data_IF_107148028251
#
_entry.id   IF_107148028251
#
_cell.length_a   1.000
_cell.length_b   1.000
_cell.length_c   1.000
_cell.angle_alpha   90.00
_cell.angle_beta   90.00
_cell.angle_gamma   90.00
#
_symmetry.space_group_name_H-M   'P 1'
#
loop_
_entity.id
_entity.type
_entity.pdbx_description
1 polymer ?
#
# COMPACT_ATOMS: atom_id res chain seq x y z
N UNK A 1 26.03 -15.46 0.83
CA UNK A 1 24.70 -14.95 0.08
C UNK A 1 23.62 -15.53 1.11
N UNK A 2 23.29 -14.23 2.04
CA UNK A 2 22.07 -14.34 3.19
C UNK A 2 20.98 -14.64 2.26
N UNK A 3 19.99 -15.82 1.98
CA UNK A 3 18.98 -15.55 1.32
C UNK A 3 17.66 -15.26 2.32
N UNK A 4 16.85 -14.76 1.48
CA UNK A 4 15.47 -14.16 1.93
C UNK A 4 15.21 -14.90 2.99
N UNK A 5 14.68 -14.48 4.60
CA UNK A 5 13.81 -15.51 5.51
C UNK A 5 12.36 -15.79 4.62
N UNK A 6 11.98 -16.86 4.39
CA UNK A 6 10.34 -17.14 4.52
C UNK A 6 10.03 -17.84 5.23
N UNK A 7 9.00 -17.02 5.98
CA UNK A 7 8.17 -17.94 7.20
C UNK A 7 7.24 -18.94 6.52
N UNK A 8 6.66 -20.06 7.51
CA UNK A 8 6.29 -21.27 7.76
C UNK A 8 4.81 -20.99 6.78
N UNK A 9 4.43 -22.10 6.15
CA UNK A 9 2.93 -21.72 5.78
C UNK A 9 2.73 -20.62 4.85
N UNK A 10 4.07 -20.08 4.39
CA UNK A 10 3.48 -18.81 2.85
C UNK A 10 3.64 -19.77 1.75
N UNK A 11 2.51 -19.00 0.73
CA UNK A 11 2.30 -19.99 0.20
C UNK A 11 2.93 -18.55 -1.14
N UNK A 12 4.32 -18.92 -2.57
CA UNK A 12 5.16 -18.32 -3.14
C UNK A 12 5.16 -18.60 -4.20
N UNK A 13 4.62 -17.76 -5.04
CA UNK A 13 4.48 -18.08 -7.09
C UNK A 13 5.65 -18.40 -7.37
N UNK A 14 5.71 -19.12 -8.23
CA UNK A 14 7.39 -19.47 -9.08
C UNK A 14 7.78 -18.40 -9.71
N UNK A 15 7.05 -17.26 -10.78
CA UNK A 15 7.59 -16.59 -11.01
C UNK A 15 7.89 -15.17 -10.28
N UNK A 16 7.57 -15.40 -8.82
CA UNK A 16 7.88 -13.93 -7.76
C UNK A 16 9.38 -14.16 -7.57
N UNK A 17 9.83 -12.85 -7.28
CA UNK A 17 11.68 -12.53 -6.81
C UNK A 17 11.45 -12.21 -5.98
N UNK A 18 12.30 -12.29 -5.07
CA UNK A 18 13.18 -11.47 -3.96
C UNK A 18 14.29 -11.80 -3.87
N UNK A 19 14.53 -10.38 -3.36
CA UNK A 19 16.36 -9.98 -3.29
C UNK A 19 16.21 -8.77 -2.12
N UNK A 20 17.64 -8.85 -1.78
CA UNK A 20 18.08 -7.97 -0.90
C UNK A 20 18.35 -8.81 0.52
N UNK A 21 19.21 -8.34 1.29
CA UNK A 21 19.79 -8.95 2.34
C UNK A 21 18.45 -8.45 3.58
N UNK A 22 17.69 -7.28 3.74
CA UNK A 22 16.91 -7.04 4.23
C UNK A 22 15.62 -7.50 3.88
N UNK A 23 15.25 -8.12 3.23
CA UNK A 23 14.27 -8.98 2.46
C UNK A 23 13.16 -10.07 3.20
N UNK A 24 12.61 -10.38 3.91
CA UNK A 24 12.20 -11.39 4.69
C UNK A 24 10.23 -11.05 4.70
N UNK A 25 10.08 -12.39 4.39
CA UNK A 25 8.10 -12.78 4.52
C UNK A 25 8.14 -13.88 5.58
N UNK A 26 7.10 -12.92 6.56
CA UNK A 26 6.65 -13.59 7.32
C UNK A 26 5.89 -14.71 7.23
N UNK A 27 5.32 -15.43 8.21
CA UNK A 27 4.23 -16.48 8.10
C UNK A 27 2.78 -16.63 8.14
N UNK A 28 2.34 -17.91 6.81
CA UNK A 28 1.02 -17.25 6.90
C UNK A 28 1.02 -16.39 5.83
N UNK A 29 1.62 -16.16 4.76
CA UNK A 29 1.75 -15.03 3.85
C UNK A 29 1.18 -16.07 2.01
N UNK A 30 0.79 -14.97 1.20
CA UNK A 30 0.30 -15.30 0.14
C UNK A 30 0.52 -14.48 -0.63
N UNK A 31 1.98 -15.02 -1.46
CA UNK A 31 2.96 -13.91 -2.37
C UNK A 31 2.23 -14.45 -4.38
N UNK A 32 2.11 -13.10 -4.95
CA UNK A 32 1.87 -13.78 -6.18
C UNK A 32 0.52 -14.37 -6.97
N UNK A 33 -0.99 -14.45 -5.88
CA UNK A 33 -2.18 -14.86 -6.21
C UNK A 33 -2.71 -15.02 -7.68
N UNK A 34 -2.91 -13.81 -7.60
CA UNK A 34 -2.81 -13.65 -9.77
C UNK A 34 -1.97 -13.57 -10.73
N UNK A 35 -1.11 -12.47 -10.17
CA UNK A 35 0.55 -11.90 -10.94
C UNK A 35 2.00 -11.97 -9.82
N UNK A 36 2.95 -11.84 -10.63
CA UNK A 36 4.27 -12.00 -9.95
C UNK A 36 4.37 -11.03 -9.08
N UNK A 37 5.04 -10.93 -8.10
CA UNK A 37 5.69 -10.61 -7.03
C UNK A 37 6.96 -10.32 -7.24
N UNK A 38 7.46 -8.96 -7.27
CA UNK A 38 8.92 -8.59 -7.03
C UNK A 38 9.25 -8.18 -5.61
N UNK A 39 9.91 -8.33 -4.65
CA UNK A 39 10.33 -7.91 -3.17
C UNK A 39 11.48 -7.73 -3.24
N UNK A 40 11.92 -6.21 -3.00
CA UNK A 40 13.53 -5.57 -2.67
C UNK A 40 13.74 -5.22 -1.81
N UNK A 41 14.69 -5.37 -1.00
CA UNK A 41 15.37 -4.95 0.32
C UNK A 41 14.01 -4.82 0.92
N UNK A 42 12.95 -5.60 1.62
CA UNK A 42 11.65 -5.03 1.90
C UNK A 42 10.89 -6.32 2.87
N UNK A 43 10.07 -6.11 3.32
CA UNK A 43 9.63 -6.90 4.76
C UNK A 43 7.92 -6.97 4.87
N UNK A 44 7.68 -8.22 4.97
CA UNK A 44 6.28 -8.36 4.37
C UNK A 44 5.88 -9.11 6.17
N UNK A 45 4.62 -8.41 6.64
CA UNK A 45 4.21 -8.64 7.72
C UNK A 45 3.15 -10.12 7.37
N UNK A 46 2.62 -10.75 8.60
CA UNK A 46 2.66 -12.32 8.96
C UNK A 46 0.75 -11.63 8.12
N UNK A 47 0.98 -12.80 7.80
CA UNK A 47 -0.58 -13.31 7.14
C UNK A 47 -0.67 -12.33 5.93
N UNK A 48 0.24 -11.59 4.97
CA UNK A 48 0.08 -10.67 4.41
C UNK A 48 -1.08 -11.22 3.05
N UNK A 49 -0.98 -10.70 2.08
CA UNK A 49 -1.46 -10.98 0.76
C UNK A 49 -0.95 -10.34 -0.56
N UNK A 50 -0.13 -10.69 -1.25
CA UNK A 50 0.97 -9.95 -2.35
C UNK A 50 0.28 -10.23 -3.83
N UNK A 51 -0.17 -9.25 -4.85
CA UNK A 51 -0.86 -9.60 -6.09
C UNK A 51 -1.92 -10.19 -6.15
N UNK A 52 -2.77 -9.95 -5.24
CA UNK A 52 -4.20 -10.55 -5.32
C UNK A 52 -5.08 -10.46 -6.49
N UNK A 53 -4.34 -9.05 -7.40
CA UNK A 53 -5.12 -8.58 -8.11
C UNK A 53 -4.58 -8.84 -9.80
N UNK A 54 -3.19 -8.42 -9.20
CA UNK A 54 -2.02 -8.33 -10.82
C UNK A 54 -0.77 -8.08 -10.24
N UNK A 55 0.16 -7.89 -11.07
CA UNK A 55 1.45 -7.49 -10.50
C UNK A 55 2.03 -6.73 -9.35
N UNK A 56 2.76 -7.26 -7.91
CA UNK A 56 3.16 -6.01 -7.45
C UNK A 56 4.73 -5.76 -7.35
N UNK A 57 5.06 -4.91 -7.37
CA UNK A 57 6.35 -4.55 -6.31
C UNK A 57 6.64 -3.69 -5.41
N UNK A 58 7.33 -4.36 -4.85
CA UNK A 58 7.92 -3.83 -3.69
C UNK A 58 9.39 -3.54 -3.07
N UNK A 59 9.56 -1.93 -3.27
CA UNK A 59 11.16 -1.96 -3.23
C UNK A 59 11.30 -0.92 -1.71
N UNK A 60 12.69 -1.50 -1.00
CA UNK A 60 12.74 -0.59 0.28
C UNK A 60 11.01 -0.40 0.93
N UNK A 61 9.97 -1.28 1.02
CA UNK A 61 8.91 -1.15 1.37
C UNK A 61 8.78 -1.78 3.29
N UNK A 62 8.63 -1.51 4.13
CA UNK A 62 7.62 -2.44 5.04
C UNK A 62 6.49 -2.77 5.05
N UNK A 63 5.85 -3.92 5.48
CA UNK A 63 3.91 -4.25 5.42
C UNK A 63 4.11 -4.21 7.00
N UNK A 64 3.33 -4.01 7.58
CA UNK A 64 2.43 -4.31 8.47
C UNK A 64 1.74 -6.13 8.71
N UNK A 65 1.37 -6.31 9.25
CA UNK A 65 0.37 -7.99 9.51
C UNK A 65 -0.63 -7.96 8.84
N UNK A 66 -1.10 -8.93 8.19
CA UNK A 66 -2.70 -9.24 7.24
C UNK A 66 -3.10 -7.58 6.15
N UNK A 67 -1.60 -7.28 5.78
CA UNK A 67 -1.78 -6.05 4.59
C UNK A 67 -2.26 -7.03 3.09
N UNK A 68 -2.74 -6.23 2.32
CA UNK A 68 -3.57 -6.73 1.05
C UNK A 68 -3.02 -6.16 0.10
N UNK A 69 -2.11 -6.37 -1.08
CA UNK A 69 -1.79 -5.37 -1.80
C UNK A 69 -2.48 -6.66 -2.90
N UNK A 70 -3.02 -5.35 -3.59
CA UNK A 70 -4.04 -5.96 -5.61
C UNK A 70 -2.82 -6.09 -6.26
N UNK A 71 -2.58 -4.72 -7.17
CA UNK A 71 -1.78 -4.52 -8.33
C UNK A 71 -1.18 -3.12 -7.53
N UNK A 72 0.31 -3.33 -8.64
CA UNK A 72 0.73 -1.63 -8.38
C UNK A 72 2.50 -2.12 -7.88
N UNK A 73 2.68 -0.84 -7.54
CA UNK A 73 3.71 -0.47 -6.93
C UNK A 73 3.92 0.45 -5.62
N UNK A 74 4.99 0.36 -4.80
CA UNK A 74 5.51 0.81 -3.30
C UNK A 74 7.12 0.82 -3.54
N UNK A 75 7.30 1.85 -3.14
CA UNK A 75 9.00 2.25 -3.47
C UNK A 75 9.47 3.58 -3.13
N UNK A 76 10.91 3.42 -2.02
CA UNK A 76 11.69 4.48 -1.65
C UNK A 76 11.24 4.68 -0.24
N UNK A 77 11.34 3.83 0.51
CA UNK A 77 10.91 3.64 2.07
C UNK A 77 9.36 4.09 2.28
N UNK A 78 8.55 2.94 2.34
CA UNK A 78 7.24 2.98 2.21
C UNK A 78 7.25 2.55 3.87
N UNK A 79 6.11 2.72 4.53
CA UNK A 79 5.87 1.67 5.69
C UNK A 79 4.44 1.36 5.09
N UNK A 80 3.74 0.26 5.40
CA UNK A 80 2.04 0.25 4.70
C UNK A 80 1.96 -0.66 6.65
N UNK A 81 1.10 -0.05 7.19
CA UNK A 81 0.23 -0.53 8.55
C UNK A 81 0.15 -1.64 8.40
N UNK A 82 -0.67 -2.38 9.67
CA UNK A 82 -0.84 -3.44 9.79
C UNK A 82 -3.02 -3.60 9.07
N UNK A 83 -3.13 -4.78 8.36
CA UNK A 83 -4.85 -4.59 7.59
C UNK A 83 -4.56 -3.66 6.86
N UNK A 84 -3.82 -2.95 6.31
CA UNK A 84 -3.39 -1.65 5.07
C UNK A 84 -4.32 -2.84 3.60
N UNK A 85 -5.19 -2.09 3.13
CA UNK A 85 -5.39 -2.75 2.01
C UNK A 85 -5.31 -1.46 0.66
N UNK A 86 -4.35 -1.38 -0.33
CA UNK A 86 -4.72 -1.06 -1.37
C UNK A 86 -5.19 -2.14 -2.58
N UNK A 87 -5.88 -1.58 -3.09
CA UNK A 87 -6.70 -2.46 -4.37
C UNK A 87 -6.41 -1.68 -5.87
N UNK A 88 -6.41 -2.61 -6.72
CA UNK A 88 -7.12 -1.54 -8.22
C UNK A 88 -7.20 -3.30 -8.30
N UNK A 89 -8.27 -2.68 -9.65
CA UNK A 89 -9.35 -3.51 -10.51
C UNK A 89 -9.37 -3.59 -12.09
N UNK A 90 -8.31 -2.44 -12.27
CA UNK A 90 -8.68 -1.75 -13.57
C UNK A 90 -6.55 -2.30 -14.48
N UNK A 91 -7.47 -2.99 -15.77
CA UNK A 91 -6.24 -3.11 -16.36
C UNK A 91 -5.05 -1.84 -16.67
N UNK A 92 -3.42 -2.12 -15.91
CA UNK A 92 -2.55 -1.63 -16.25
C UNK A 92 -1.85 -0.57 -15.32
N UNK A 93 -2.85 0.40 -14.34
CA UNK A 93 -2.48 1.37 -13.58
C UNK A 93 -2.84 0.76 -12.29
N UNK A 94 -2.00 0.02 -11.20
CA UNK A 94 -2.24 0.10 -10.13
C UNK A 94 -1.87 1.04 -9.12
N UNK A 95 -2.16 0.62 -7.95
CA UNK A 95 -1.50 1.36 -6.96
C UNK A 95 -0.09 2.15 -6.91
N UNK A 96 0.40 3.06 -6.40
CA UNK A 96 1.94 3.72 -6.58
C UNK A 96 1.88 4.47 -5.59
N UNK A 97 2.92 3.71 -4.41
CA UNK A 97 3.02 4.56 -3.29
C UNK A 97 4.71 4.54 -3.44
N UNK A 98 5.31 6.59 -3.29
CA UNK A 98 6.60 6.29 -3.13
C UNK A 98 7.02 7.23 -1.76
N UNK A 99 7.99 7.36 -2.03
CA UNK A 99 9.37 8.22 -1.27
C UNK A 99 8.64 8.51 0.20
N UNK A 100 8.42 8.65 1.15
CA UNK A 100 8.42 8.79 2.56
C UNK A 100 6.93 9.06 2.90
N UNK A 101 6.15 7.57 1.93
CA UNK A 101 4.78 7.75 2.41
C UNK A 101 4.42 6.75 3.43
N UNK A 102 3.68 7.07 4.04
CA UNK A 102 2.69 5.91 5.69
C UNK A 102 1.52 6.06 5.53
N UNK A 103 1.17 4.64 5.36
CA UNK A 103 -0.12 4.31 5.82
C UNK A 103 -0.31 3.66 7.08
N UNK A 104 -1.03 4.26 8.33
CA UNK A 104 -0.82 3.72 8.94
C UNK A 104 -2.20 2.18 9.55
N UNK A 105 -2.49 2.36 10.75
CA UNK A 105 -3.70 0.42 10.62
C UNK A 105 -4.70 1.08 10.16
N UNK A 106 -5.35 -0.18 8.92
CA UNK A 106 -6.79 0.25 8.45
C UNK A 106 -6.74 1.10 7.58
N UNK A 107 -5.40 1.76 7.02
CA UNK A 107 -5.16 2.86 5.42
C UNK A 107 -6.43 1.80 4.51
N UNK A 108 -6.65 2.19 3.85
CA UNK A 108 -6.70 1.63 2.73
C UNK A 108 -6.84 2.81 1.04
N UNK A 109 -6.78 1.77 0.16
CA UNK A 109 -6.72 2.69 -1.09
C UNK A 109 -7.35 2.11 -2.08
N UNK A 110 -8.32 3.22 -2.60
CA UNK A 110 -9.05 1.89 -3.94
C UNK A 110 -7.68 1.93 -5.32
N UNK A 111 -8.80 2.50 -6.25
CA UNK A 111 -8.12 2.35 -8.03
C UNK A 111 -7.30 3.98 -8.35
N UNK A 112 -6.01 3.46 -8.77
CA UNK A 112 -5.23 4.38 -9.47
C UNK A 112 -4.91 5.50 -8.03
N UNK A 113 -4.92 5.36 -7.01
CA UNK A 113 -4.10 6.43 -6.28
C UNK A 113 -2.31 6.54 -6.19
N UNK A 114 -1.78 7.76 -6.39
CA UNK A 114 -0.41 7.81 -5.98
C UNK A 114 0.00 8.87 -4.70
N UNK A 115 0.69 8.09 -4.22
CA UNK A 115 1.06 8.87 -3.11
C UNK A 115 2.36 9.42 -2.70
N UNK A 116 3.12 10.62 -2.70
CA UNK A 116 4.05 10.86 -2.22
C UNK A 116 4.54 11.50 -0.63
N UNK A 117 5.38 11.53 -0.17
CA UNK A 117 5.47 12.47 1.33
C UNK A 117 4.44 12.86 1.51
N UNK A 118 3.45 11.26 1.86
CA UNK A 118 1.99 11.33 2.24
C UNK A 118 1.82 10.60 3.50
N UNK A 119 1.35 11.03 4.56
CA UNK A 119 0.87 10.53 6.02
C UNK A 119 -0.97 10.86 5.93
N UNK A 120 -1.02 8.94 6.33
CA UNK A 120 -2.59 8.74 5.97
C UNK A 120 -2.26 7.94 7.69
N UNK A 121 -3.47 8.51 8.45
CA UNK A 121 -3.21 8.24 9.74
C UNK A 121 -4.74 7.18 10.00
N UNK A 122 -4.81 6.27 10.87
CA UNK A 122 -5.45 5.45 11.08
C UNK A 122 -6.44 5.70 10.04
N UNK A 123 -7.62 4.02 9.81
CA UNK A 123 -9.12 4.02 9.35
C UNK A 123 -8.75 5.58 8.51
N UNK A 124 -7.89 6.11 7.30
CA UNK A 124 -8.43 6.34 6.26
C UNK A 124 -8.58 5.79 5.08
N UNK A 125 -9.57 5.93 4.10
CA UNK A 125 -10.12 5.72 3.11
C UNK A 125 -10.05 6.60 1.56
N UNK A 126 -8.97 6.29 0.97
CA UNK A 126 -8.49 7.23 -0.14
C UNK A 126 -9.67 6.56 -1.51
N UNK A 127 -10.60 7.03 -2.17
CA UNK A 127 -11.17 6.70 -3.22
C UNK A 127 -10.62 6.63 -4.29
N UNK A 128 -11.02 6.40 -5.91
CA UNK A 128 -10.56 6.16 -7.09
C UNK A 128 -9.88 7.76 -7.72
N UNK A 129 -8.87 7.57 -7.92
CA UNK A 129 -8.09 8.36 -9.27
C UNK A 129 -7.72 9.73 -8.07
N UNK A 130 -7.00 9.70 -7.18
CA UNK A 130 -6.28 10.12 -5.68
C UNK A 130 -5.20 10.61 -5.85
N UNK A 131 -4.81 11.13 -6.16
CA UNK A 131 -3.48 11.68 -6.08
C UNK A 131 -2.71 12.76 -4.93
N UNK A 132 -2.01 12.38 -4.00
CA UNK A 132 -1.18 13.06 -3.09
C UNK A 132 -0.07 13.21 -2.74
N UNK A 133 0.48 14.71 -2.52
CA UNK A 133 1.70 14.78 -2.39
C UNK A 133 1.60 15.85 -1.33
N UNK A 134 2.94 15.39 -0.55
CA UNK A 134 3.39 16.44 0.95
C UNK A 134 1.99 16.50 1.71
N UNK A 135 1.09 15.49 2.05
CA UNK A 135 -0.05 15.34 2.93
C UNK A 135 -0.17 14.71 3.90
N UNK A 136 -1.20 15.50 4.86
CA UNK A 136 -1.33 14.75 5.93
C UNK A 136 -2.80 14.48 5.97
N UNK A 137 -3.36 13.52 6.15
CA UNK A 137 -5.22 13.20 6.22
C UNK A 137 -5.05 12.67 7.41
N UNK A 138 -5.58 13.48 8.60
CA UNK A 138 -6.17 12.88 10.31
C UNK A 138 -6.96 11.48 9.87
N UNK A 139 -6.57 11.12 10.62
CA UNK A 139 -7.23 9.32 10.83
C UNK A 139 -9.02 9.28 10.96
N UNK A 140 -9.72 8.57 10.97
CA UNK A 140 -10.90 8.23 11.30
C UNK A 140 -10.89 7.65 13.12
N UNK A 141 -12.47 8.02 13.41
CA UNK A 141 -12.42 7.49 15.23
C UNK A 141 -12.40 6.46 15.48
N UNK A 142 -12.60 4.97 14.50
CA UNK A 142 -12.67 3.75 14.45
C UNK A 142 -12.59 2.93 12.90
N UNK A 143 -13.04 1.37 13.49
CA UNK A 143 -12.72 0.55 12.13
C UNK A 143 -14.73 0.60 11.51
N UNK A 144 -15.60 1.34 12.32
CA UNK A 144 -17.21 0.59 12.29
C UNK A 144 -17.56 1.84 10.98
N UNK A 145 -18.74 1.43 10.49
CA UNK A 145 -19.01 2.22 8.96
C UNK A 145 -19.31 3.44 9.53
N UNK A 146 -18.24 4.49 8.84
CA UNK A 146 -18.74 5.58 8.63
C UNK A 146 -17.82 6.32 9.68
N UNK A 147 -17.06 5.85 10.58
CA UNK A 147 -15.61 5.95 11.41
C UNK A 147 -14.55 6.34 10.48
N UNK A 148 -14.44 6.15 9.39
CA UNK A 148 -13.50 6.25 8.41
C UNK A 148 -13.17 8.13 7.86
N UNK A 149 -11.98 8.41 7.83
CA UNK A 149 -11.69 9.75 7.41
C UNK A 149 -11.53 9.34 5.99
N UNK A 150 -12.24 9.81 4.60
CA UNK A 150 -12.42 9.86 3.57
C UNK A 150 -11.91 10.83 2.31
N UNK A 151 -11.09 10.46 1.66
CA UNK A 151 -10.85 11.17 0.67
C UNK A 151 -11.85 10.60 -0.32
N UNK A 152 -12.60 11.33 -1.16
CA UNK A 152 -13.81 10.83 -2.17
C UNK A 152 -12.69 10.87 -3.57
N UNK A 153 -13.54 9.96 -4.38
CA UNK A 153 -13.24 9.71 -5.83
C UNK A 153 -13.21 10.96 -6.65
N UNK A 154 -12.06 11.40 -7.39
CA UNK A 154 -11.91 12.50 -7.91
C UNK A 154 -11.94 13.98 -7.71
N UNK A 155 -11.70 13.83 -6.33
CA UNK A 155 -11.71 15.48 -5.50
C UNK A 155 -10.30 16.41 -6.60
N UNK A 156 -11.60 17.69 -5.66
CA UNK A 156 -11.29 18.86 -6.42
C UNK A 156 -10.57 19.42 -5.57
N UNK A 157 -9.47 20.12 -5.80
CA UNK A 157 -8.55 20.68 -4.95
C UNK A 157 -8.51 22.40 -5.78
N UNK A 158 -9.51 23.17 -4.61
CA UNK A 158 -9.69 24.91 -4.47
C UNK A 158 -8.39 25.18 -4.09
N UNK A 159 -7.70 26.25 -4.60
CA UNK A 159 -6.79 27.09 -4.01
C UNK A 159 -7.82 28.40 -3.45
N UNK A 160 -7.96 28.02 -1.99
CA UNK A 160 -8.37 29.64 -1.64
C UNK A 160 -7.10 30.95 -1.30
N UNK A 161 -7.36 31.67 -1.76
CA UNK A 161 -6.42 32.94 -1.36
C UNK A 161 -6.99 33.42 -0.42
N UNK A 162 -6.49 34.40 0.43
CA UNK A 162 -7.26 35.22 1.30
C UNK A 162 -8.11 36.71 0.68
N UNK A 163 -8.10 36.54 -0.65
CA UNK A 163 -9.30 37.74 -1.52
C UNK A 163 -10.07 37.00 -1.66
N UNK A 164 -10.55 35.50 -1.64
CA UNK A 164 -11.69 34.97 -2.16
C UNK A 164 -11.42 34.60 -3.85
N UNK A 165 -10.76 35.14 -4.52
CA UNK A 165 -9.95 34.36 -5.37
C UNK A 165 -10.02 33.39 -5.83
N UNK A 166 -10.90 32.35 -7.30
CA UNK A 166 -10.71 31.16 -7.55
C UNK A 166 -9.83 31.20 -8.39
#
# INVERSE_FOLDING_TARGET
>A
INLPQIGRGTFLHPFSRIEGEQSYIDESCEIGITGAVTILNSGVGKGSRLGTLGPVTIKDTFTGPNTVLGCGTSEESVFLGKETTLNDFTTGYGFRTRKGTLYEEDASSAQHTDTKMTLLLPWVTLGSNINLCDVLIAGGTGPELGAFSEVGSGSIHFNFTPSGDK
#
